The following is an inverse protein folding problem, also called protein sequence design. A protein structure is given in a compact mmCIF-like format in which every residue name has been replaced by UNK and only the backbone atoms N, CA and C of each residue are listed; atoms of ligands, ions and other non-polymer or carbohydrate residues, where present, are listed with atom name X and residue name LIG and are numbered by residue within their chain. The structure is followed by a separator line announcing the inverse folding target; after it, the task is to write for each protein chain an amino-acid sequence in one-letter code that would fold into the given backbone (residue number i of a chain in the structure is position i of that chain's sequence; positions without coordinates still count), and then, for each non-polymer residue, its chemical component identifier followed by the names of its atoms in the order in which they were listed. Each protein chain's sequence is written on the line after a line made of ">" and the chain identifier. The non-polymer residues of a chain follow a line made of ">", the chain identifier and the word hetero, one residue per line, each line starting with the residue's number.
data_IF_427909093606
#
_entry.id   IF_427909093606
#
_cell.length_a   1.000
_cell.length_b   1.000
_cell.length_c   1.000
_cell.angle_alpha   90.00
_cell.angle_beta   90.00
_cell.angle_gamma   90.00
#
_symmetry.space_group_name_H-M   'P 1'
#
loop_
_entity.id
_entity.type
_entity.pdbx_description
1 polymer ?
#
# COMPACT_ATOMS: atom_id res chain seq x y z
N UNK A 1 3.04 20.47 -3.86
CA UNK A 1 2.40 19.36 -3.04
C UNK A 1 2.26 19.94 -1.44
N UNK A 2 1.07 19.22 -0.91
CA UNK A 2 0.60 19.78 0.68
C UNK A 2 1.33 18.77 1.89
N UNK A 3 1.92 19.18 2.69
CA UNK A 3 2.38 18.11 3.91
C UNK A 3 1.52 17.46 4.39
N UNK A 4 1.48 16.19 4.75
CA UNK A 4 0.54 14.89 5.43
C UNK A 4 0.04 15.37 6.29
N UNK A 5 -1.14 15.18 7.36
CA UNK A 5 -1.37 15.78 8.26
C UNK A 5 -0.98 15.06 9.78
N UNK A 6 -0.08 14.20 9.48
CA UNK A 6 0.88 13.13 10.11
C UNK A 6 2.11 12.85 9.89
N UNK A 7 3.05 12.76 10.21
CA UNK A 7 4.85 12.40 10.17
C UNK A 7 4.48 10.91 9.63
N UNK A 8 5.21 10.24 8.76
CA UNK A 8 5.33 8.79 8.61
C UNK A 8 5.54 7.87 9.72
N UNK A 9 6.34 8.07 10.67
CA UNK A 9 6.96 7.61 11.82
C UNK A 9 6.26 8.01 12.66
N UNK A 10 5.02 8.91 12.84
CA UNK A 10 4.11 8.73 13.91
C UNK A 10 3.05 7.89 13.72
N UNK A 11 3.07 7.50 12.69
CA UNK A 11 1.77 6.25 11.93
C UNK A 11 1.83 5.23 13.12
N UNK A 12 0.30 5.15 13.85
CA UNK A 12 0.54 3.55 14.81
C UNK A 12 0.76 2.50 13.30
N UNK A 13 0.58 1.13 14.13
CA UNK A 13 1.12 0.22 13.44
C UNK A 13 0.01 -0.06 12.73
N UNK A 14 0.24 -0.53 10.96
CA UNK A 14 -1.05 -0.92 10.21
C UNK A 14 -1.08 -2.04 9.76
N UNK A 15 -2.64 -2.77 9.65
CA UNK A 15 -2.78 -3.82 9.98
C UNK A 15 -3.41 -4.42 8.21
N UNK A 16 -3.82 -3.47 7.48
CA UNK A 16 -4.15 -3.66 6.54
C UNK A 16 -3.98 -2.20 5.93
N UNK A 17 -4.03 -2.24 4.51
CA UNK A 17 -4.09 -1.39 3.38
C UNK A 17 -4.94 -1.57 2.39
N UNK A 18 -5.93 -0.51 2.22
CA UNK A 18 -7.06 -0.60 0.98
C UNK A 18 -6.67 0.39 0.28
N UNK A 19 -6.83 -0.35 -0.80
CA UNK A 19 -6.62 0.79 -2.52
C UNK A 19 -7.92 0.16 -2.94
N UNK A 20 -8.03 1.86 -4.09
CA UNK A 20 -9.30 1.76 -4.24
C UNK A 20 -9.23 2.15 -5.51
N UNK A 21 -8.53 2.55 -6.43
CA UNK A 21 -7.88 2.00 -7.33
C UNK A 21 -6.34 2.25 -8.19
N UNK A 22 -5.93 2.97 -9.56
CA UNK A 22 -4.57 2.36 -9.92
C UNK A 22 -4.79 4.01 -10.53
N UNK A 23 -4.54 5.19 -9.27
CA UNK A 23 -4.34 6.47 -9.99
C UNK A 23 -3.16 7.54 -9.40
N UNK A 24 -2.48 7.92 -9.75
CA UNK A 24 -1.37 8.39 -8.83
C UNK A 24 -1.61 9.11 -7.14
N UNK A 25 -2.40 9.62 -7.23
CA UNK A 25 -3.26 10.26 -6.19
C UNK A 25 -3.91 8.71 -4.84
N UNK A 26 -3.74 7.53 -5.37
CA UNK A 26 -4.37 6.82 -4.86
C UNK A 26 -3.65 5.50 -4.57
N UNK A 27 -2.55 5.49 -5.49
CA UNK A 27 -1.68 4.32 -5.24
C UNK A 27 -0.29 4.77 -5.35
N UNK A 28 0.88 4.59 -3.89
CA UNK A 28 1.86 5.02 -3.84
C UNK A 28 2.90 3.81 -3.83
N UNK A 29 3.55 3.38 -4.69
CA UNK A 29 4.44 2.03 -4.60
C UNK A 29 5.52 2.31 -3.61
N UNK A 30 6.03 3.64 -3.70
CA UNK A 30 7.09 4.04 -2.53
C UNK A 30 6.47 3.91 -0.88
N UNK A 31 5.60 4.23 -1.04
CA UNK A 31 4.61 4.71 0.25
C UNK A 31 4.45 3.22 0.86
N UNK A 32 3.90 2.21 -0.11
CA UNK A 32 3.43 0.60 0.51
C UNK A 32 4.42 -0.04 0.47
N UNK A 33 5.14 0.60 -0.05
CA UNK A 33 6.76 -0.43 0.05
C UNK A 33 7.78 -0.61 1.74
N UNK A 34 7.06 1.05 1.88
CA UNK A 34 7.84 1.29 3.10
C UNK A 34 7.08 0.90 4.44
N UNK A 35 5.80 1.09 4.20
CA UNK A 35 4.49 0.43 5.06
C UNK A 35 4.70 -1.03 5.15
N UNK A 36 5.28 -1.75 4.10
CA UNK A 36 5.16 -3.17 3.90
C UNK A 36 6.46 -3.43 5.15
N UNK A 37 7.67 -2.90 5.05
CA UNK A 37 8.76 -3.54 5.48
C UNK A 37 8.79 -3.23 7.06
N UNK A 38 7.64 -1.65 7.02
CA UNK A 38 7.64 -2.05 8.71
C UNK A 38 6.85 -2.70 9.40
N UNK A 39 5.70 -2.98 8.81
CA UNK A 39 4.32 -3.64 9.49
C UNK A 39 3.59 -5.07 8.82
N UNK A 40 4.21 -4.94 7.70
CA UNK A 40 3.76 -6.09 6.63
C UNK A 40 2.55 -6.24 6.67
N UNK A 41 1.96 -5.18 6.63
CA UNK A 41 0.01 -5.34 6.82
C UNK A 41 -0.62 -5.97 5.18
N UNK A 42 -1.85 -6.66 5.50
CA UNK A 42 -2.43 -7.06 4.05
C UNK A 42 -2.89 -6.14 3.44
N UNK A 43 -3.17 -6.33 2.17
CA UNK A 43 -3.04 -5.53 0.92
C UNK A 43 -4.50 -5.86 0.54
N UNK A 44 -5.33 -4.72 0.23
CA UNK A 44 -7.17 -5.66 -0.41
C UNK A 44 -7.08 -4.50 -1.55
N UNK A 45 -6.86 -4.96 -2.80
CA UNK A 45 -7.03 -4.30 -3.88
C UNK A 45 -7.72 -4.82 -5.08
N UNK A 46 -8.18 -3.62 -5.85
CA UNK A 46 -8.81 -4.39 -7.51
C UNK A 46 -8.26 -5.45 -8.17
N UNK A 47 -8.89 -5.92 -8.79
CA UNK A 47 -8.25 -7.09 -9.92
C UNK A 47 -7.15 -5.93 -10.66
N UNK A 48 -6.20 -6.56 -10.85
CA UNK A 48 -4.84 -6.59 -11.57
C UNK A 48 -3.72 -5.42 -11.20
N UNK A 49 -3.94 -4.86 -9.96
CA UNK A 49 -3.51 -3.77 -9.46
C UNK A 49 -2.36 -4.76 -8.54
N UNK A 50 -2.80 -6.01 -8.11
CA UNK A 50 -1.22 -7.10 -7.09
C UNK A 50 -0.69 -7.16 -8.25
N UNK A 51 -0.80 -7.03 -9.46
CA UNK A 51 0.31 -7.61 -10.72
C UNK A 51 1.09 -6.84 -10.18
N UNK A 52 1.00 -5.12 -10.36
CA UNK A 52 1.80 -3.89 -10.17
C UNK A 52 2.44 -3.81 -8.84
N UNK A 53 1.86 -4.39 -7.66
CA UNK A 53 2.24 -4.25 -6.53
C UNK A 53 3.50 -4.93 -6.35
N UNK A 54 2.88 -6.59 -6.48
CA UNK A 54 3.88 -7.68 -6.66
C UNK A 54 5.39 -7.37 -6.98
N UNK A 55 4.96 -6.75 -8.59
CA UNK A 55 6.70 -6.17 -9.28
C UNK A 55 7.67 -5.60 -8.69
N UNK A 56 7.15 -5.24 -6.97
CA UNK A 56 8.02 -3.89 -6.30
C UNK A 56 7.86 -4.81 -4.86
N UNK A 57 7.19 -5.80 -4.71
CA UNK A 57 6.97 -5.99 -3.08
C UNK A 57 6.78 -7.58 -3.56
N UNK A 58 7.50 -8.41 -3.91
CA UNK A 58 7.49 -9.48 -3.93
C UNK A 58 6.59 -10.80 -3.36
N UNK A 59 6.89 -10.55 -1.85
CA UNK A 59 6.11 -11.17 -1.04
C UNK A 59 4.95 -10.60 -0.11
N UNK A 60 4.41 -9.54 -0.87
CA UNK A 60 3.35 -9.00 -0.39
C UNK A 60 2.31 -9.99 0.30
N UNK A 61 1.47 -9.77 1.32
CA UNK A 61 -0.24 -10.30 1.16
C UNK A 61 -1.23 -9.78 0.83
N UNK A 62 -1.53 -9.65 -0.32
CA UNK A 62 -2.80 -9.21 -1.41
C UNK A 62 -3.56 -10.19 -1.34
N UNK A 63 -4.58 -9.49 -1.29
CA UNK A 63 -6.26 -9.97 -1.26
C UNK A 63 -6.83 -9.52 -2.43
N UNK A 64 -7.60 -9.76 -3.85
CA UNK A 64 -8.00 -9.39 -4.92
C UNK A 64 -9.48 -9.06 -4.85
N UNK A 65 -10.22 -8.04 -4.73
CA UNK A 65 -11.15 -8.02 -4.87
C UNK A 65 -12.24 -8.36 -6.37
N UNK A 66 -12.76 -9.12 -6.21
CA UNK A 66 -13.34 -9.47 -7.83
C UNK A 66 -14.87 -10.06 -8.08
#
# INVERSE_FOLDING_TARGET
>A
MVKPGINFTDLPKIDVILISHNHYDHLDISTIKDLWVRDKPKIITPLMNDVIIKKHITDAEIVTLG
#
